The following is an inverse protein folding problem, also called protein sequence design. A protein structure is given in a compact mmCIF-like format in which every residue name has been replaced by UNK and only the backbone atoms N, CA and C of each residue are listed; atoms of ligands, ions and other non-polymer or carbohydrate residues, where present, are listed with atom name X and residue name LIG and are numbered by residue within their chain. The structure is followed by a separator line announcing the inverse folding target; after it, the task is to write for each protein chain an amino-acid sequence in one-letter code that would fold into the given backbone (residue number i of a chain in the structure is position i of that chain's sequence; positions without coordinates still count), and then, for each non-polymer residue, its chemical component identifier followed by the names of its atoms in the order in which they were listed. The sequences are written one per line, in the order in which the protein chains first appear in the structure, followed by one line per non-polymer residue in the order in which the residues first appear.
data_IF_222017992276
#
_entry.id   IF_222017992276
#
_cell.length_a   1.000
_cell.length_b   1.000
_cell.length_c   1.000
_cell.angle_alpha   90.00
_cell.angle_beta   90.00
_cell.angle_gamma   90.00
#
_symmetry.space_group_name_H-M   'P 1'
#
loop_
_entity.id
_entity.type
_entity.pdbx_description
1 polymer ?
#
# COMPACT_ATOMS: atom_id res chain seq x y z
N UNK A 1 1.61 32.72 27.18
CA UNK A 1 2.85 33.07 26.87
C UNK A 1 3.25 31.81 25.67
N UNK A 2 2.85 31.81 24.19
CA UNK A 2 3.12 30.71 23.38
C UNK A 2 4.55 30.57 23.10
N UNK A 3 5.41 29.97 23.01
CA UNK A 3 6.93 29.76 22.14
C UNK A 3 6.49 29.59 21.01
N UNK A 4 7.28 30.58 20.04
CA UNK A 4 7.21 30.58 18.93
C UNK A 4 8.78 30.14 18.58
N UNK A 5 8.78 29.11 18.36
CA UNK A 5 10.77 28.34 17.42
C UNK A 5 10.62 29.49 16.40
N UNK A 6 11.95 29.92 15.50
CA UNK A 6 11.65 31.09 15.11
C UNK A 6 11.84 30.41 13.49
N UNK A 7 10.63 29.83 13.02
CA UNK A 7 10.52 29.23 11.72
C UNK A 7 9.22 29.46 11.29
N UNK A 8 8.44 30.02 12.10
CA UNK A 8 6.75 30.63 11.80
C UNK A 8 6.02 29.42 11.35
N UNK A 9 5.94 28.16 11.83
CA UNK A 9 5.18 26.83 11.07
C UNK A 9 4.84 26.23 12.22
N UNK A 10 3.18 25.95 12.40
CA UNK A 10 2.66 25.66 13.67
C UNK A 10 3.10 24.52 13.87
N UNK A 11 3.64 23.71 15.00
CA UNK A 11 4.51 22.66 15.19
C UNK A 11 3.41 21.30 15.25
N UNK A 12 2.67 20.91 13.99
CA UNK A 12 1.64 19.90 14.51
C UNK A 12 1.97 18.45 14.88
N UNK A 13 3.03 18.13 15.28
CA UNK A 13 3.57 17.13 16.21
C UNK A 13 3.33 17.94 17.59
N UNK A 14 3.36 18.72 17.93
CA UNK A 14 3.18 19.49 19.31
C UNK A 14 1.60 20.04 19.55
N UNK A 15 1.49 20.10 18.33
CA UNK A 15 -0.39 20.99 18.97
C UNK A 15 -1.06 20.10 19.44
N UNK A 16 -1.71 20.54 20.69
CA UNK A 16 -2.39 20.27 21.23
C UNK A 16 -4.06 19.92 20.66
N UNK A 17 -4.11 20.15 19.25
CA UNK A 17 -5.14 19.67 18.56
C UNK A 17 -4.87 18.21 18.04
N UNK A 18 -3.03 17.72 18.15
CA UNK A 18 -3.26 16.11 17.34
C UNK A 18 -3.41 15.26 18.53
N UNK A 19 -3.41 15.84 19.98
CA UNK A 19 -3.69 15.37 21.13
C UNK A 19 -5.73 15.22 21.27
N UNK A 20 -5.93 15.94 20.66
CA UNK A 20 -7.76 16.16 20.77
C UNK A 20 -8.66 15.29 20.08
N UNK A 21 -7.65 14.99 18.75
CA UNK A 21 -8.21 14.33 17.83
C UNK A 21 -8.55 12.83 18.29
N UNK A 22 -9.65 12.91 19.00
CA UNK A 22 -10.38 11.07 19.19
C UNK A 22 -10.99 10.30 17.68
N UNK A 23 -10.81 9.98 17.02
CA UNK A 23 -11.39 8.96 16.13
C UNK A 23 -11.63 8.26 16.41
N UNK A 24 -13.37 7.70 16.34
CA UNK A 24 -13.85 6.54 16.53
C UNK A 24 -13.31 5.65 15.60
N UNK A 25 -13.55 4.26 16.14
CA UNK A 25 -13.25 2.76 15.45
C UNK A 25 -13.78 3.18 14.29
N UNK A 26 -14.89 3.55 13.96
CA UNK A 26 -15.40 3.44 12.39
C UNK A 26 -14.85 4.82 11.27
N UNK A 27 -14.41 5.93 12.18
CA UNK A 27 -13.56 6.80 11.36
C UNK A 27 -12.21 6.24 11.02
N UNK A 28 -11.65 5.73 12.41
CA UNK A 28 -10.03 4.66 11.51
C UNK A 28 -10.65 4.33 10.94
N UNK A 29 -11.52 3.38 10.87
CA UNK A 29 -11.12 2.11 9.44
C UNK A 29 -11.74 3.30 8.44
N UNK A 30 -12.50 4.41 8.26
CA UNK A 30 -12.72 5.01 7.17
C UNK A 30 -11.48 5.46 6.61
N UNK A 31 -11.00 6.20 7.49
CA UNK A 31 -9.42 7.09 7.43
C UNK A 31 -8.34 5.81 6.95
N UNK A 32 -8.28 4.71 7.64
CA UNK A 32 -7.37 3.65 6.96
C UNK A 32 -7.92 3.16 5.00
N UNK A 33 -9.03 3.25 4.67
CA UNK A 33 -9.53 2.90 3.67
C UNK A 33 -8.86 3.59 2.43
N UNK A 34 -9.19 4.98 3.12
CA UNK A 34 -8.95 6.47 2.18
C UNK A 34 -7.55 6.44 1.99
N UNK A 35 -6.96 6.54 3.28
CA UNK A 35 -5.25 6.24 2.74
C UNK A 35 -4.63 4.97 1.86
N UNK A 36 -5.46 3.86 2.03
CA UNK A 36 -4.76 3.02 1.26
C UNK A 36 -5.07 2.51 -0.36
N UNK A 37 -6.13 3.41 -0.53
CA UNK A 37 -6.83 3.64 -1.95
C UNK A 37 -5.78 5.02 -2.75
N UNK A 38 -5.33 5.60 -1.86
CA UNK A 38 -4.26 7.37 -2.11
C UNK A 38 -2.56 6.63 -2.16
N UNK A 39 -2.44 5.79 -1.74
CA UNK A 39 -0.93 5.49 -1.83
C UNK A 39 -1.03 4.59 -3.12
N UNK A 40 -2.21 3.32 -3.14
CA UNK A 40 -2.22 2.65 -4.01
C UNK A 40 -2.24 3.84 -5.39
N UNK A 41 -2.70 4.69 -5.61
CA UNK A 41 -2.48 5.46 -6.94
C UNK A 41 -1.09 6.91 -7.19
N UNK A 42 -0.60 6.47 -5.66
CA UNK A 42 0.94 7.41 -5.53
C UNK A 42 1.75 5.95 -6.53
N UNK A 43 1.44 4.55 -6.06
CA UNK A 43 2.15 3.75 -6.56
C UNK A 43 2.32 3.59 -7.93
N UNK A 44 0.80 4.07 -8.58
CA UNK A 44 0.76 4.12 -10.35
C UNK A 44 1.37 5.29 -10.82
N UNK A 45 1.60 6.76 -10.15
CA UNK A 45 2.14 7.29 -10.78
C UNK A 45 3.83 7.13 -10.53
N UNK A 46 4.13 6.25 -9.87
CA UNK A 46 5.97 6.14 -9.96
C UNK A 46 5.93 4.77 -10.82
N UNK A 47 5.04 4.20 -10.97
CA UNK A 47 4.96 3.07 -11.78
C UNK A 47 5.27 3.10 -13.32
N UNK A 48 3.92 4.41 -13.66
CA UNK A 48 3.74 5.08 -14.98
C UNK A 48 4.72 6.58 -14.87
N UNK A 49 5.42 6.69 -14.01
CA UNK A 49 6.12 8.16 -14.26
C UNK A 49 5.15 9.31 -14.44
N UNK A 50 4.11 9.24 -14.08
CA UNK A 50 3.02 10.71 -14.00
C UNK A 50 3.35 11.50 -13.12
N UNK A 51 3.73 12.51 -13.76
CA UNK A 51 4.29 13.49 -13.17
C UNK A 51 5.55 13.79 -11.76
N UNK A 52 5.94 12.43 -11.73
CA UNK A 52 7.24 12.06 -10.81
C UNK A 52 7.99 11.39 -11.62
N UNK A 53 9.12 10.87 -11.39
CA UNK A 53 10.09 10.18 -12.05
C UNK A 53 10.02 8.78 -12.15
N UNK A 54 9.29 7.75 -12.94
CA UNK A 54 9.11 6.50 -13.05
C UNK A 54 10.66 5.72 -12.01
N UNK A 55 9.84 4.90 -10.74
CA UNK A 55 10.56 4.65 -9.96
C UNK A 55 10.37 3.48 -9.09
N UNK A 56 10.25 2.26 -10.16
CA UNK A 56 9.49 0.79 -9.82
C UNK A 56 9.41 0.66 -7.85
N UNK A 57 10.64 0.70 -7.98
CA UNK A 57 11.30 0.26 -5.89
C UNK A 57 10.31 1.27 -5.08
N UNK A 58 10.20 2.31 -5.78
CA UNK A 58 9.06 3.19 -4.76
C UNK A 58 8.00 2.98 -4.67
N UNK A 59 7.90 2.60 -6.19
CA UNK A 59 6.12 2.19 -6.33
C UNK A 59 5.72 0.69 -5.66
N UNK A 60 6.45 -0.08 -5.19
CA UNK A 60 6.77 -1.42 -4.26
C UNK A 60 6.38 -1.34 -2.94
N UNK A 61 7.24 0.44 -2.59
CA UNK A 61 6.98 0.25 -1.03
C UNK A 61 5.57 1.07 -0.91
N UNK A 62 5.16 1.87 -1.62
CA UNK A 62 3.45 2.51 -1.35
C UNK A 62 2.66 1.83 -1.98
N UNK A 63 2.95 0.28 -2.62
CA UNK A 63 2.11 -1.07 -2.63
C UNK A 63 2.07 -2.36 -1.24
N UNK A 64 3.17 -2.38 -1.26
CA UNK A 64 3.27 -2.90 0.29
C UNK A 64 2.10 -2.18 1.19
N UNK A 65 2.32 -0.87 1.54
CA UNK A 65 2.01 -0.36 2.55
C UNK A 65 0.66 -0.21 2.63
N UNK A 66 0.00 -0.13 1.16
CA UNK A 66 -1.21 0.15 0.81
C UNK A 66 -2.18 -1.42 1.17
N UNK A 67 -1.61 -2.26 0.35
CA UNK A 67 -1.56 -3.85 0.60
C UNK A 67 -1.62 -4.21 1.81
N UNK A 68 -0.67 -4.02 2.93
CA UNK A 68 -0.79 -4.19 4.71
C UNK A 68 -1.74 -3.53 5.14
N UNK A 69 -2.53 -2.64 4.70
CA UNK A 69 -3.68 -2.05 5.49
C UNK A 69 -5.10 -2.36 4.71
N UNK A 70 -5.11 -3.63 3.70
CA UNK A 70 -6.19 -3.97 3.21
C UNK A 70 -6.52 -3.81 1.78
N UNK A 71 -6.20 -3.02 1.24
CA UNK A 71 -5.91 -2.46 -0.08
C UNK A 71 -5.87 -3.47 -1.29
N UNK A 72 -7.34 -4.18 -1.64
CA UNK A 72 -7.37 -4.62 -2.43
C UNK A 72 -6.69 -5.01 -3.89
N UNK A 73 -6.84 -3.77 -4.77
CA UNK A 73 -6.32 -3.76 -5.71
C UNK A 73 -4.91 -3.50 -5.76
N UNK A 74 -4.01 -2.98 -4.38
CA UNK A 74 -2.75 -3.13 -3.89
C UNK A 74 -1.78 -4.66 -4.51
N UNK A 75 -2.61 -5.43 -3.67
CA UNK A 75 -2.52 -6.34 -3.24
C UNK A 75 -3.01 -7.39 -4.46
N UNK A 76 -3.51 -7.12 -5.66
CA UNK A 76 -3.68 -8.02 -6.51
C UNK A 76 -2.20 -7.53 -7.76
N UNK A 77 -2.42 -5.96 -7.25
CA UNK A 77 -0.99 -5.18 -8.42
C UNK A 77 0.55 -5.66 -7.95
N UNK A 78 0.78 -6.28 -6.55
CA UNK A 78 1.85 -6.90 -6.06
C UNK A 78 1.99 -8.67 -6.57
N UNK A 79 1.27 -9.09 -6.72
CA UNK A 79 0.92 -10.49 -6.91
C UNK A 79 1.00 -10.71 -8.51
N UNK A 80 0.55 -9.66 -9.14
CA UNK A 80 0.75 -9.19 -10.81
C UNK A 80 2.73 -8.72 -10.84
N UNK A 81 2.76 -7.86 -10.29
CA UNK A 81 4.28 -7.14 -10.63
C UNK A 81 4.87 -8.64 -10.13
N UNK A 82 4.91 -8.85 -9.20
CA UNK A 82 6.50 -9.82 -8.51
C UNK A 82 5.99 -11.34 -9.34
N UNK A 83 5.20 -11.59 -9.63
CA UNK A 83 5.04 -12.61 -10.59
C UNK A 83 5.48 -12.80 -11.93
N UNK A 84 4.90 -11.36 -12.81
CA UNK A 84 6.07 -11.03 -13.81
C UNK A 84 7.72 -10.80 -13.74
N UNK A 85 7.28 -10.13 -12.76
CA UNK A 85 9.33 -9.64 -12.84
C UNK A 85 9.68 -8.79 -13.67
N UNK A 86 8.90 -7.74 -13.86
CA UNK A 86 9.14 -6.46 -15.37
C UNK A 86 9.44 -5.11 -15.02
N UNK A 87 10.13 -4.02 -15.68
CA UNK A 87 10.14 -2.77 -15.58
C UNK A 87 10.77 -2.55 -13.84
N UNK A 88 12.13 -2.92 -14.04
CA UNK A 88 13.03 -3.04 -12.78
C UNK A 88 12.55 -3.84 -11.52
N UNK A 89 11.53 -4.51 -11.97
CA UNK A 89 11.37 -5.48 -10.70
C UNK A 89 11.45 -6.82 -11.19
N UNK A 90 12.39 -7.50 -9.67
CA UNK A 90 13.16 -8.66 -9.55
C UNK A 90 10.93 -9.43 -9.57
N UNK A 91 11.29 -10.77 -10.32
CA UNK A 91 10.42 -11.64 -10.27
C UNK A 91 10.66 -12.17 -8.54
N UNK A 92 9.28 -12.47 -8.09
CA UNK A 92 9.48 -13.06 -6.81
C UNK A 92 7.87 -13.94 -6.61
N UNK A 93 8.34 -15.13 -7.02
CA UNK A 93 6.80 -15.97 -6.91
C UNK A 93 5.91 -16.26 -6.15
N UNK A 94 7.23 -16.63 -4.51
CA UNK A 94 6.60 -17.07 -3.50
C UNK A 94 6.15 -15.59 -2.62
N UNK A 95 6.29 -14.55 -2.91
CA UNK A 95 5.83 -12.80 -2.19
C UNK A 95 4.70 -12.85 -3.34
N UNK A 96 4.95 -12.77 -4.49
CA UNK A 96 3.40 -12.94 -5.36
C UNK A 96 2.22 -13.94 -4.84
N UNK A 97 2.85 -15.29 -4.29
CA UNK A 97 1.49 -16.08 -4.05
C UNK A 97 1.00 -15.34 -2.12
N UNK A 98 1.88 -14.81 -2.07
CA UNK A 98 1.32 -14.35 -0.36
C UNK A 98 0.50 -13.53 -0.59
N UNK A 99 0.74 -12.16 -1.35
CA UNK A 99 -0.13 -10.96 -1.69
C UNK A 99 -1.65 -11.86 -2.95
N UNK A 100 -1.78 -12.72 -3.54
CA UNK A 100 -2.81 -13.04 -4.17
C UNK A 100 -3.68 -13.71 -3.47
N UNK A 101 -3.18 -14.50 -2.11
CA UNK A 101 -3.68 -15.32 -0.77
C UNK A 101 -4.73 -14.32 -0.23
N UNK A 102 -4.13 -12.90 0.11
CA UNK A 102 -4.59 -12.39 0.84
C UNK A 102 -5.61 -11.41 0.03
N UNK A 103 -5.78 -10.92 -1.40
CA UNK A 103 -6.58 -11.00 -1.86
C UNK A 103 -7.80 -11.51 -2.32
N UNK A 104 -7.77 -13.01 -2.27
CA UNK A 104 -8.51 -14.48 -2.32
C UNK A 104 -9.24 -14.05 -1.28
N UNK A 105 -8.24 -13.76 0.06
CA UNK A 105 -9.11 -13.99 1.14
C UNK A 105 -10.03 -13.13 0.91
N UNK A 106 -10.20 -11.93 0.53
CA UNK A 106 -10.91 -10.68 0.49
C UNK A 106 -12.06 -10.66 -0.78
N UNK A 107 -12.09 -11.87 -0.87
CA UNK A 107 -13.16 -12.54 -2.44
C UNK A 107 -12.62 -11.92 -3.67
N UNK A 108 -11.26 -11.44 -3.39
CA UNK A 108 -10.98 -10.88 -5.14
C UNK A 108 -11.91 -12.12 -6.42
N UNK A 109 -12.39 -11.02 -7.08
CA UNK A 109 -12.41 -11.97 -8.83
C UNK A 109 -11.38 -11.90 -9.67
N UNK A 110 -10.21 -11.17 -9.25
CA UNK A 110 -9.56 -11.01 -10.39
C UNK A 110 -8.17 -11.92 -10.54
N UNK A 111 -8.25 -12.82 -9.22
CA UNK A 111 -7.07 -14.10 -8.45
C UNK A 111 -8.15 -15.11 -9.02
N UNK A 112 -9.21 -15.31 -10.04
CA UNK A 112 -9.67 -16.70 -10.65
C UNK A 112 -8.27 -17.53 -11.25
N UNK A 113 -8.27 -18.44 -11.21
CA UNK A 113 -7.58 -19.42 -11.82
C UNK A 113 -5.81 -19.32 -11.17
N UNK A 114 -5.90 -18.56 -9.81
CA UNK A 114 -4.84 -18.38 -9.10
C UNK A 114 -4.58 -20.00 -8.41
N UNK A 115 -4.85 -21.05 -9.00
CA UNK A 115 -4.37 -22.40 -7.89
C UNK A 115 -2.75 -22.29 -7.57
N UNK A 116 -1.94 -21.63 -8.16
CA UNK A 116 -0.90 -22.24 -8.25
C UNK A 116 -0.26 -21.19 -6.88
N UNK A 117 -0.77 -20.74 -6.33
CA UNK A 117 -0.68 -20.04 -4.89
C UNK A 117 -0.43 -20.60 -3.80
N UNK A 118 -1.06 -21.61 -3.90
CA UNK A 118 -1.52 -22.88 -2.67
C UNK A 118 -0.26 -24.38 -3.05
N UNK A 119 0.70 -23.93 -4.37
CA UNK A 119 1.40 -25.09 -3.92
C UNK A 119 2.76 -24.95 -2.78
N UNK A 120 3.36 -26.29 -2.48
CA UNK A 120 4.09 -26.26 -1.39
C UNK A 120 5.21 -25.46 -1.64
N UNK A 121 5.60 -25.50 -2.64
CA UNK A 121 6.84 -24.09 -3.45
C UNK A 121 6.79 -23.04 -2.69
N UNK A 122 5.58 -22.40 -2.22
CA UNK A 122 5.34 -21.20 -2.37
C UNK A 122 4.42 -20.87 -1.18
N UNK A 123 4.25 -21.97 0.06
CA UNK A 123 3.73 -21.58 1.08
C UNK A 123 4.73 -21.31 2.41
N UNK A 124 5.93 -20.93 1.93
CA UNK A 124 6.81 -20.69 2.92
C UNK A 124 7.37 -19.48 2.48
#
# INVERSE_FOLDING_TARGET
MRGVDGRGGIDLHQSPAAKAVHLSSQQKKAMTKDLSVGLFEIANCFLEGVGVKKTPDVAMSYLRFAGNMGDLASQEQLGFLLSKGSSGIKKDMKEAAKWYRMAIGQGSTNTFGLAWVWKDKYME
#
